data_IF_257697459000
#
_entry.id   IF_257697459000
#
_cell.length_a   1.000
_cell.length_b   1.000
_cell.length_c   1.000
_cell.angle_alpha   90.00
_cell.angle_beta   90.00
_cell.angle_gamma   90.00
#
_symmetry.space_group_name_H-M   'P 1'
#
loop_
_entity.id
_entity.type
_entity.pdbx_description
1 polymer ?
#
# COMPACT_ATOMS: atom_id res chain seq x y z
N UNK A 1 15.67 -4.66 32.59
CA UNK A 1 15.50 -5.61 31.15
C UNK A 1 14.49 -4.47 30.40
N UNK A 2 13.56 -4.21 30.33
CA UNK A 2 12.10 -3.40 29.43
C UNK A 2 12.55 -2.36 28.85
N UNK A 3 13.46 -1.60 29.19
CA UNK A 3 14.42 -0.08 28.74
C UNK A 3 14.70 -0.37 27.13
N UNK A 4 15.56 -1.46 26.94
CA UNK A 4 16.43 -1.89 25.53
C UNK A 4 15.16 -2.23 25.09
N UNK A 5 14.26 -2.95 25.08
CA UNK A 5 12.81 -3.32 24.07
C UNK A 5 12.53 -2.42 23.86
N UNK A 6 12.25 -1.40 24.41
CA UNK A 6 11.63 0.02 23.56
C UNK A 6 12.41 0.69 22.81
N UNK A 7 13.51 0.71 22.85
CA UNK A 7 14.53 1.00 22.37
C UNK A 7 14.47 0.30 20.95
N UNK A 8 14.83 -0.53 20.92
CA UNK A 8 14.85 -1.83 19.79
C UNK A 8 13.44 -1.26 19.09
N UNK A 9 12.18 -1.55 19.29
CA UNK A 9 11.34 -1.19 18.90
C UNK A 9 10.96 0.09 17.97
N UNK A 10 11.79 1.28 19.30
CA UNK A 10 11.21 2.67 18.46
C UNK A 10 12.53 2.25 17.04
N UNK A 11 13.80 1.92 17.27
CA UNK A 11 14.14 1.88 15.78
C UNK A 11 13.74 1.40 14.88
N UNK A 12 13.09 0.16 15.10
CA UNK A 12 11.88 -0.90 13.81
C UNK A 12 11.21 0.42 13.54
N UNK A 13 10.07 0.85 14.01
CA UNK A 13 9.49 1.55 13.54
C UNK A 13 9.77 2.43 12.78
N UNK A 14 11.09 3.43 13.27
CA UNK A 14 11.52 4.26 12.55
C UNK A 14 12.24 4.06 11.14
N UNK A 15 12.76 2.89 11.04
CA UNK A 15 13.16 2.02 10.01
C UNK A 15 12.05 1.79 8.72
N UNK A 16 10.98 1.12 9.37
CA UNK A 16 9.74 0.92 8.96
C UNK A 16 9.34 2.37 7.94
N UNK A 17 9.17 3.56 8.90
CA UNK A 17 8.49 4.80 8.58
C UNK A 17 9.55 5.20 7.15
N UNK A 18 10.37 4.73 7.13
CA UNK A 18 11.79 5.34 6.14
C UNK A 18 12.08 4.73 5.08
N UNK A 19 11.51 2.70 5.08
CA UNK A 19 11.37 2.28 3.92
C UNK A 19 11.43 2.93 3.05
N UNK A 20 12.12 2.26 1.87
CA UNK A 20 12.11 2.45 0.54
C UNK A 20 11.76 1.19 -0.66
N UNK A 21 10.61 1.15 -1.25
CA UNK A 21 10.55 0.16 -1.99
C UNK A 21 10.82 0.20 -3.68
N UNK A 22 11.35 -0.32 -4.09
CA UNK A 22 11.28 -0.17 -5.65
C UNK A 22 10.58 0.07 -6.48
N UNK A 23 9.65 0.38 -7.48
CA UNK A 23 8.37 0.38 -7.96
C UNK A 23 8.40 -0.88 -9.02
N UNK A 24 9.36 -1.06 -9.52
CA UNK A 24 9.33 -2.51 -10.25
C UNK A 24 8.91 -4.09 -9.28
N UNK A 25 9.63 -3.83 -8.27
CA UNK A 25 9.16 -4.86 -6.91
C UNK A 25 7.97 -4.27 -6.69
N UNK A 26 7.20 -3.25 -6.76
CA UNK A 26 5.88 -2.94 -6.35
C UNK A 26 5.15 -2.95 -6.80
N UNK A 27 5.16 -3.00 -8.22
CA UNK A 27 4.50 -3.35 -9.15
C UNK A 27 4.14 -4.89 -9.49
N UNK A 28 5.02 -5.43 -9.30
CA UNK A 28 5.49 -7.07 -9.58
C UNK A 28 4.62 -7.86 -8.58
N UNK A 29 4.47 -7.09 -6.95
CA UNK A 29 4.02 -8.01 -6.01
C UNK A 29 2.19 -7.65 -6.31
N UNK A 30 1.93 -6.53 -5.96
CA UNK A 30 0.91 -5.91 -6.16
C UNK A 30 -0.34 -6.19 -7.21
N UNK A 31 0.23 -5.83 -8.45
CA UNK A 31 -0.53 -5.89 -9.81
C UNK A 31 -1.18 -7.39 -9.61
N UNK A 32 0.08 -8.36 -9.29
CA UNK A 32 -0.51 -10.04 -8.88
C UNK A 32 -1.48 -9.96 -7.90
N UNK A 33 -1.19 -9.58 -6.70
CA UNK A 33 -2.50 -9.43 -5.80
C UNK A 33 -3.85 -9.10 -6.61
N UNK A 34 -3.96 -7.86 -7.06
CA UNK A 34 -5.20 -7.50 -8.08
C UNK A 34 -5.58 -7.71 -8.74
N UNK A 35 -4.63 -8.72 -9.30
CA UNK A 35 -4.91 -9.56 -10.26
C UNK A 35 -5.93 -11.16 -9.66
N UNK A 36 -5.55 -11.49 -9.06
CA UNK A 36 -5.62 -12.45 -8.18
C UNK A 36 -7.12 -12.12 -7.88
N UNK A 37 -7.27 -11.23 -6.90
CA UNK A 37 -8.81 -10.27 -6.26
C UNK A 37 -8.84 -9.44 -6.91
N UNK A 38 -9.52 -9.20 -8.26
CA UNK A 38 -9.75 -7.65 -8.59
C UNK A 38 -11.03 -7.10 -8.03
N UNK A 39 -10.91 -5.38 -8.20
CA UNK A 39 -12.11 -5.06 -7.83
C UNK A 39 -13.54 -5.72 -8.75
N UNK A 40 -14.60 -5.11 -7.56
CA UNK A 40 -15.89 -5.52 -7.78
C UNK A 40 -16.32 -4.46 -8.97
N UNK A 41 -17.15 -4.84 -10.02
CA UNK A 41 -17.51 -4.19 -10.55
C UNK A 41 -18.69 -3.44 -10.07
N UNK A 42 -18.59 -1.77 -9.94
CA UNK A 42 -19.71 -0.58 -10.07
C UNK A 42 -20.31 -0.48 -10.72
N UNK A 43 -21.58 -0.98 -11.08
CA UNK A 43 -22.99 -0.61 -12.00
C UNK A 43 -22.17 -0.83 -13.30
N UNK A 44 -21.59 -2.20 -13.14
CA UNK A 44 -21.00 -2.24 -14.58
C UNK A 44 -19.72 -2.17 -15.05
N UNK A 45 -18.90 -0.82 -14.72
CA UNK A 45 -17.46 -0.45 -14.87
C UNK A 45 -16.51 -1.43 -13.96
N UNK A 46 -15.56 -1.62 -14.86
CA UNK A 46 -14.66 -2.33 -14.22
C UNK A 46 -13.80 -1.05 -13.37
N UNK A 47 -13.00 -1.74 -12.59
CA UNK A 47 -12.03 -0.57 -11.98
C UNK A 47 -10.84 -1.67 -12.12
N UNK A 48 -9.57 -0.50 -13.14
CA UNK A 48 -8.47 -1.49 -13.40
C UNK A 48 -7.48 -0.38 -12.84
N UNK A 49 -6.19 -1.16 -12.15
CA UNK A 49 -5.23 -0.60 -11.41
C UNK A 49 -3.93 -1.15 -12.54
N UNK A 50 -3.21 -0.30 -13.00
CA UNK A 50 -2.21 -0.40 -13.76
C UNK A 50 -1.15 -0.18 -13.77
N UNK A 51 -0.54 0.36 -12.18
CA UNK A 51 0.55 0.72 -12.21
C UNK A 51 0.59 1.65 -10.46
N UNK A 52 1.53 0.80 -9.86
CA UNK A 52 1.71 1.35 -8.35
C UNK A 52 2.89 2.01 -7.79
N UNK A 53 3.33 2.89 -7.56
CA UNK A 53 4.68 3.98 -6.44
C UNK A 53 4.34 4.44 -5.38
N UNK A 54 5.62 4.44 -4.73
CA UNK A 54 5.64 4.67 -3.53
C UNK A 54 5.68 6.09 -3.97
N UNK A 55 5.31 6.92 -2.83
CA UNK A 55 5.22 8.29 -3.11
C UNK A 55 6.50 8.96 -1.71
N UNK A 56 7.09 10.02 -2.09
CA UNK A 56 8.00 10.55 -0.84
C UNK A 56 7.14 11.10 0.04
N UNK A 57 7.07 10.71 0.97
CA UNK A 57 6.00 11.77 2.18
C UNK A 57 6.63 11.05 3.48
N UNK A 58 5.93 12.09 4.05
CA UNK A 58 6.57 11.71 6.08
C UNK A 58 6.51 10.70 6.20
N UNK A 59 5.34 9.77 5.93
CA UNK A 59 5.12 8.29 6.07
C UNK A 59 5.25 7.09 4.71
N UNK A 60 4.58 6.01 4.87
CA UNK A 60 4.25 4.95 3.51
C UNK A 60 3.32 5.26 3.09
N UNK A 61 3.23 5.96 1.71
CA UNK A 61 2.48 6.11 1.02
C UNK A 61 2.23 6.08 -0.15
N UNK A 62 1.44 5.29 -1.04
CA UNK A 62 1.46 4.61 -2.21
C UNK A 62 0.68 5.10 -2.90
N UNK A 63 0.75 5.00 -4.15
CA UNK A 63 0.01 6.14 -5.20
C UNK A 63 -0.27 4.61 -6.21
N UNK A 64 -1.69 4.34 -6.42
CA UNK A 64 -2.17 3.46 -7.12
C UNK A 64 -2.63 4.13 -8.85
N UNK A 65 -2.08 4.06 -9.67
CA UNK A 65 -2.95 4.40 -10.64
C UNK A 65 -3.98 3.89 -11.57
N UNK A 66 -5.18 4.04 -11.86
CA UNK A 66 -6.75 3.61 -11.52
C UNK A 66 -7.33 4.05 -13.15
N UNK A 67 -8.05 3.87 -13.74
CA UNK A 67 -9.16 4.34 -14.80
C UNK A 67 -10.00 5.03 -14.07
N UNK A 68 -10.34 4.69 -12.91
CA UNK A 68 -11.62 4.67 -11.85
C UNK A 68 -11.47 5.17 -10.29
N UNK A 69 -10.45 6.45 -9.89
CA UNK A 69 -10.40 5.82 -8.34
C UNK A 69 -11.36 6.27 -7.61
N UNK A 70 -12.69 7.37 -7.79
CA UNK A 70 -13.57 7.22 -7.45
C UNK A 70 -14.76 5.84 -6.78
N UNK A 71 -14.53 5.12 -7.76
CA UNK A 71 -15.14 4.02 -7.60
C UNK A 71 -14.12 2.61 -6.90
N UNK A 72 -12.73 3.48 -6.08
CA UNK A 72 -12.36 1.98 -5.29
C UNK A 72 -13.28 2.28 -3.30
N UNK A 73 -13.71 0.83 -3.90
CA UNK A 73 -14.18 0.89 -2.20
C UNK A 73 -13.36 0.95 -0.60
N UNK A 74 -13.83 1.57 -0.27
CA UNK A 74 -13.28 1.47 1.18
C UNK A 74 -12.89 0.18 1.48
N UNK A 75 -13.46 -0.87 1.39
CA UNK A 75 -12.92 -2.26 1.36
C UNK A 75 -11.96 -3.06 0.46
N UNK A 76 -12.16 -2.65 -0.62
CA UNK A 76 -10.70 -2.88 -1.50
C UNK A 76 -9.55 -1.84 -1.18
N UNK A 77 -9.51 -0.61 -0.76
CA UNK A 77 -8.48 0.43 0.03
C UNK A 77 -7.97 -0.27 0.80
N UNK A 78 -9.18 -1.26 1.97
CA UNK A 78 -8.50 -1.98 3.04
C UNK A 78 -7.61 -2.96 2.73
N UNK A 79 -8.06 -3.89 1.90
CA UNK A 79 -7.25 -5.02 1.32
C UNK A 79 -6.14 -4.58 0.59
N UNK A 80 -5.87 -3.34 -0.50
CA UNK A 80 -4.70 -3.38 -0.65
C UNK A 80 -3.74 -2.86 0.45
N UNK A 81 -4.14 -1.88 1.91
CA UNK A 81 -3.56 -2.01 2.37
C UNK A 81 -2.93 -2.92 3.07
N UNK A 82 -3.54 -3.75 3.45
CA UNK A 82 -3.20 -5.00 4.06
C UNK A 82 -1.89 -5.99 3.45
N UNK A 83 -2.03 -6.14 2.45
CA UNK A 83 -1.36 -6.67 1.43
C UNK A 83 -0.22 -5.74 1.03
N UNK A 84 0.21 -4.39 1.56
CA UNK A 84 1.06 -3.70 1.38
C UNK A 84 1.69 -3.91 2.72
N UNK A 85 0.75 -4.19 4.19
CA UNK A 85 1.61 -4.35 4.95
C UNK A 85 2.14 -6.02 4.95
N UNK A 86 1.31 -6.95 4.65
CA UNK A 86 2.28 -8.20 4.35
C UNK A 86 3.27 -8.01 3.75
N UNK A 87 3.62 -7.62 2.44
CA UNK A 87 4.48 -7.89 1.49
C UNK A 87 5.74 -7.09 2.52
N UNK A 88 5.75 -5.82 2.49
CA UNK A 88 6.81 -5.02 3.21
C UNK A 88 6.49 -4.66 4.48
N UNK A 89 6.41 -5.19 5.15
CA UNK A 89 6.27 -5.16 6.97
C UNK A 89 6.58 -3.48 7.56
N UNK A 90 4.97 -2.75 7.57
CA UNK A 90 5.28 -1.90 7.80
C UNK A 90 4.19 -1.67 9.34
N UNK A 91 4.45 -2.83 10.27
CA UNK A 91 4.29 -2.68 11.69
C UNK A 91 4.40 -1.34 12.55
N UNK A 92 3.92 -0.69 13.52
CA UNK A 92 4.15 0.53 14.27
C UNK A 92 3.71 1.66 13.26
N UNK A 93 3.83 1.63 11.96
CA UNK A 93 3.64 2.64 11.09
C UNK A 93 2.37 2.98 9.99
N UNK A 94 1.65 3.89 10.12
CA UNK A 94 0.66 4.48 9.17
C UNK A 94 0.60 4.19 7.75
N UNK A 95 0.13 3.52 7.30
CA UNK A 95 0.36 3.75 5.79
C UNK A 95 -0.85 3.97 5.17
N UNK A 96 -0.28 5.24 4.05
CA UNK A 96 -1.56 5.70 3.44
C UNK A 96 -1.37 5.25 1.62
N UNK A 97 -2.80 4.86 1.08
CA UNK A 97 -2.71 4.88 -0.01
C UNK A 97 -3.47 5.89 -0.77
N UNK A 98 -2.84 6.28 -2.05
CA UNK A 98 -4.22 7.61 -3.15
C UNK A 98 -3.98 6.80 -3.75
N UNK A 99 -5.27 7.07 -4.34
CA UNK A 99 -5.73 6.39 -5.50
C UNK A 99 -5.85 7.85 -6.90
N UNK A 100 -4.83 7.52 -7.39
CA UNK A 100 -5.23 8.68 -9.08
C UNK A 100 -5.71 8.19 -10.43
N UNK A 101 -6.03 9.09 -11.11
CA UNK A 101 -6.67 8.78 -12.55
C UNK A 101 -5.39 8.59 -13.41
N UNK A 102 -5.10 7.70 -14.02
CA UNK A 102 -4.15 7.54 -15.18
C UNK A 102 -5.05 8.13 -16.34
#
# INVERSE_FOLDING_TARGET
QRIFQVVEKAMEVYENKSKKIPTSKLNDIMLREIQHNPPASVRGKFVQIKYVTQVNARYPSFAFFTNMPQFIMESYERFLENKIRDHFDFEGVPVRLIFKKK
#
